data_IF_717557270423
#
_entry.id   IF_717557270423
#
_cell.length_a   1.000
_cell.length_b   1.000
_cell.length_c   1.000
_cell.angle_alpha   90.00
_cell.angle_beta   90.00
_cell.angle_gamma   90.00
#
_symmetry.space_group_name_H-M   'P 1'
#
loop_
_entity.id
_entity.type
_entity.pdbx_description
1 polymer ?
#
# COMPACT_ATOMS: atom_id res chain seq x y z
N UNK A 1 60.28 23.49 6.38
CA UNK A 1 58.91 24.63 6.31
C UNK A 1 57.59 23.89 5.90
N UNK A 2 58.11 22.93 4.60
CA UNK A 2 56.89 22.34 3.89
C UNK A 2 56.16 21.52 4.49
N UNK A 3 56.69 20.79 5.37
CA UNK A 3 56.46 19.17 6.16
C UNK A 3 55.44 19.85 6.96
N UNK A 4 56.15 21.47 7.58
CA UNK A 4 55.30 21.43 8.76
C UNK A 4 53.88 21.83 8.35
N UNK A 5 53.82 22.73 7.37
CA UNK A 5 52.39 23.21 6.68
C UNK A 5 51.79 22.24 6.18
N UNK A 6 52.05 21.24 5.62
CA UNK A 6 51.12 19.98 5.31
C UNK A 6 50.36 19.23 6.79
N UNK A 7 51.59 19.08 8.02
CA UNK A 7 50.68 18.80 8.94
C UNK A 7 49.72 19.64 9.77
N UNK A 8 49.66 20.91 9.17
CA UNK A 8 47.97 21.74 10.04
C UNK A 8 46.95 21.81 8.90
N UNK A 9 47.07 22.01 7.82
CA UNK A 9 46.34 21.22 6.86
C UNK A 9 45.48 20.15 7.49
N UNK A 10 46.09 18.61 8.01
CA UNK A 10 45.23 17.63 8.09
C UNK A 10 44.72 18.09 9.42
N UNK A 11 44.76 19.08 10.35
CA UNK A 11 43.67 18.50 11.29
C UNK A 11 42.29 19.63 11.29
N UNK A 12 41.82 20.06 10.23
CA UNK A 12 40.69 21.14 10.25
C UNK A 12 40.00 20.02 9.18
N UNK A 13 39.96 19.20 9.22
CA UNK A 13 38.68 17.90 8.69
C UNK A 13 38.22 17.16 9.68
N UNK A 14 39.02 17.23 11.29
CA UNK A 14 38.19 16.56 12.09
C UNK A 14 36.77 16.94 13.14
N UNK A 15 36.92 18.36 13.28
CA UNK A 15 36.24 19.46 13.55
C UNK A 15 34.95 19.28 13.20
N UNK A 16 34.24 18.69 12.22
CA UNK A 16 33.21 18.95 10.63
C UNK A 16 31.93 18.26 10.84
N UNK A 17 32.29 17.20 11.99
CA UNK A 17 31.39 16.55 12.35
C UNK A 17 31.18 16.50 14.03
N UNK A 18 31.49 17.29 14.82
CA UNK A 18 30.70 17.39 15.67
C UNK A 18 28.73 16.87 15.50
N UNK A 19 28.52 15.88 15.52
CA UNK A 19 27.38 15.73 15.89
C UNK A 19 26.81 16.03 17.33
N UNK A 20 25.79 16.98 17.33
CA UNK A 20 25.34 17.66 18.24
C UNK A 20 24.27 16.81 18.69
N UNK A 21 24.06 15.28 19.41
CA UNK A 21 22.72 14.52 19.78
C UNK A 21 21.92 15.59 20.49
N UNK A 22 21.24 16.48 19.41
CA UNK A 22 19.73 17.10 19.45
C UNK A 22 19.40 15.38 19.60
N UNK A 23 18.52 15.27 20.49
CA UNK A 23 17.25 14.51 21.19
C UNK A 23 16.53 15.22 19.89
N UNK A 24 16.00 14.76 19.27
CA UNK A 24 15.34 14.29 18.35
C UNK A 24 14.62 13.81 19.53
N UNK A 25 13.33 13.75 19.61
CA UNK A 25 12.30 12.78 19.94
C UNK A 25 12.28 12.04 18.75
N UNK A 26 12.59 10.45 18.19
CA UNK A 26 11.84 9.97 17.18
C UNK A 26 10.34 10.17 17.10
N UNK A 27 9.66 10.21 16.41
CA UNK A 27 8.32 10.18 16.48
C UNK A 27 8.29 8.16 17.16
N UNK A 28 7.61 8.59 17.79
CA UNK A 28 6.88 6.54 18.50
C UNK A 28 6.31 5.97 16.88
N UNK A 29 7.52 5.52 16.49
CA UNK A 29 6.76 4.38 15.46
C UNK A 29 6.00 3.36 15.52
N UNK A 30 4.71 3.81 16.08
CA UNK A 30 4.12 2.14 16.20
C UNK A 30 4.63 1.34 14.80
N UNK A 31 5.17 0.16 15.67
CA UNK A 31 5.58 -0.61 15.21
C UNK A 31 4.58 -1.10 13.75
N UNK A 32 4.40 -1.14 12.40
CA UNK A 32 3.53 -1.45 11.89
C UNK A 32 3.55 -3.10 11.53
N UNK A 33 2.34 -3.98 11.95
CA UNK A 33 2.51 -5.19 11.63
C UNK A 33 2.48 -5.59 10.15
N UNK A 34 2.99 -7.07 10.12
CA UNK A 34 3.57 -6.98 8.78
C UNK A 34 1.90 -6.91 7.68
N UNK A 35 0.99 -7.03 8.08
CA UNK A 35 0.07 -6.76 7.11
C UNK A 35 -0.66 -5.18 6.89
N UNK A 36 -0.32 -4.62 8.07
CA UNK A 36 -0.38 -2.75 8.30
C UNK A 36 0.28 -2.09 7.14
N UNK A 37 1.73 -3.05 6.84
CA UNK A 37 2.77 -2.68 6.00
C UNK A 37 2.23 -3.08 4.50
N UNK A 38 1.43 -4.20 4.17
CA UNK A 38 0.80 -4.67 3.25
C UNK A 38 -0.23 -3.45 2.63
N UNK A 39 -0.91 -3.59 3.66
CA UNK A 39 -2.31 -2.47 3.18
C UNK A 39 -1.24 -0.83 3.28
N UNK A 40 -0.33 -0.89 3.84
CA UNK A 40 -0.12 1.13 3.35
C UNK A 40 0.35 1.19 1.95
N UNK A 41 1.06 -0.32 1.09
CA UNK A 41 0.95 -0.28 -0.51
C UNK A 41 -0.16 0.75 -0.89
N UNK A 42 -1.45 0.51 -0.36
CA UNK A 42 -2.29 0.71 -0.90
C UNK A 42 -2.65 2.02 -0.40
N UNK A 43 -2.94 3.48 -1.21
CA UNK A 43 -2.95 5.06 -0.57
C UNK A 43 -4.43 4.62 -1.48
N UNK A 44 -5.54 5.17 -0.23
CA UNK A 44 -6.90 5.70 -0.84
C UNK A 44 -7.10 7.07 -0.99
N UNK A 45 -7.70 6.74 -2.09
CA UNK A 45 -7.54 8.31 -3.42
C UNK A 45 -8.85 8.59 -3.56
N UNK A 46 -9.68 10.03 -3.51
CA UNK A 46 -10.80 10.21 -4.12
C UNK A 46 -10.92 10.10 -5.55
N UNK A 47 -11.52 8.99 -6.35
CA UNK A 47 -11.78 9.05 -7.45
C UNK A 47 -13.11 9.89 -8.06
N UNK A 48 -12.61 10.67 -8.74
CA UNK A 48 -13.63 11.83 -9.36
C UNK A 48 -13.37 12.55 -10.86
N UNK A 49 -14.64 12.70 -11.44
CA UNK A 49 -14.87 13.66 -12.97
C UNK A 49 -16.07 14.49 -12.87
N UNK A 50 -15.46 15.33 -13.77
CA UNK A 50 -16.30 16.49 -14.22
C UNK A 50 -17.13 16.02 -15.54
N UNK A 51 -18.20 15.75 -14.95
CA UNK A 51 -19.58 14.83 -15.41
C UNK A 51 -20.39 15.79 -16.27
N UNK A 52 -20.30 17.39 -16.10
CA UNK A 52 -20.84 18.57 -16.87
C UNK A 52 -20.96 18.26 -18.09
N UNK A 53 -19.66 17.63 -18.56
CA UNK A 53 -19.90 17.77 -20.02
C UNK A 53 -20.67 17.11 -21.06
N UNK A 54 -20.94 16.16 -20.14
CA UNK A 54 -21.80 14.49 -20.51
C UNK A 54 -23.42 15.47 -20.94
N UNK A 55 -23.67 14.87 -21.87
CA UNK A 55 -25.61 15.06 -22.62
C UNK A 55 -26.31 14.53 -21.28
N UNK A 56 -27.54 15.08 -21.09
CA UNK A 56 -28.89 14.46 -19.85
C UNK A 56 -28.57 12.87 -20.02
N UNK A 57 -28.69 12.17 -21.51
CA UNK A 57 -29.02 11.17 -22.04
C UNK A 57 -27.55 10.22 -21.60
N UNK A 58 -26.24 10.77 -21.82
CA UNK A 58 -25.50 9.94 -21.20
C UNK A 58 -24.96 10.02 -19.53
N UNK A 59 -25.26 10.80 -19.18
CA UNK A 59 -25.70 10.89 -17.56
C UNK A 59 -26.26 9.93 -17.05
N UNK A 60 -27.47 9.69 -17.72
CA UNK A 60 -28.40 8.71 -17.66
C UNK A 60 -28.03 7.12 -17.64
N UNK A 61 -27.25 7.11 -18.71
CA UNK A 61 -26.42 5.98 -18.78
C UNK A 61 -25.32 5.17 -17.59
N UNK A 62 -25.03 6.25 -16.95
CA UNK A 62 -23.49 6.08 -16.00
C UNK A 62 -23.95 5.22 -14.88
N UNK A 63 -25.33 5.15 -14.22
CA UNK A 63 -25.52 3.69 -13.36
C UNK A 63 -26.26 2.95 -13.75
N UNK A 64 -26.35 2.38 -15.08
CA UNK A 64 -26.65 1.36 -16.08
C UNK A 64 -25.39 0.57 -16.04
N UNK A 65 -24.35 1.69 -16.59
CA UNK A 65 -23.19 1.04 -16.49
C UNK A 65 -22.10 0.75 -15.47
N UNK A 66 -22.27 1.55 -14.42
CA UNK A 66 -21.87 0.75 -12.92
C UNK A 66 -22.19 0.20 -12.80
N UNK A 67 -23.55 -0.18 -12.27
CA UNK A 67 -24.36 -1.58 -12.36
C UNK A 67 -23.89 -2.48 -13.14
N UNK A 68 -23.94 -2.83 -14.29
CA UNK A 68 -22.96 -3.53 -15.12
C UNK A 68 -21.25 -3.75 -14.98
N UNK A 69 -20.77 -2.36 -14.51
CA UNK A 69 -19.10 -2.88 -14.01
C UNK A 69 -19.15 -3.29 -12.36
N UNK A 70 -20.19 -2.94 -11.96
CA UNK A 70 -19.94 -3.62 -10.16
C UNK A 70 -20.23 -5.72 -10.43
N UNK A 71 -21.32 -6.16 -11.65
CA UNK A 71 -21.48 -7.79 -11.69
C UNK A 71 -19.59 -7.58 -12.53
N UNK A 72 -19.15 -7.37 -13.04
CA UNK A 72 -17.49 -7.59 -13.33
C UNK A 72 -16.92 -7.85 -11.84
N UNK A 73 -16.97 -7.28 -10.63
CA UNK A 73 -16.59 -7.50 -9.58
C UNK A 73 -16.55 -9.13 -9.19
N UNK A 74 -17.69 -9.14 -8.94
CA UNK A 74 -18.70 -10.55 -8.96
C UNK A 74 -17.80 -12.08 -9.51
N UNK A 75 -17.91 -11.78 -10.52
CA UNK A 75 -17.45 -12.68 -11.37
C UNK A 75 -15.62 -12.57 -11.72
N UNK A 76 -15.45 -11.64 -11.12
CA UNK A 76 -13.59 -11.69 -11.68
C UNK A 76 -13.09 -11.92 -10.62
N UNK A 77 -14.11 -11.77 -9.04
CA UNK A 77 -13.58 -12.55 -7.64
C UNK A 77 -14.21 -14.31 -8.01
N UNK A 78 -15.28 -14.48 -8.20
CA UNK A 78 -15.41 -15.91 -8.49
C UNK A 78 -14.09 -16.67 -9.37
N UNK A 79 -14.38 -16.30 -10.49
CA UNK A 79 -13.01 -16.41 -11.13
C UNK A 79 -11.15 -16.58 -10.55
N UNK A 80 -11.68 -15.81 -9.91
CA UNK A 80 -9.82 -15.56 -8.81
C UNK A 80 -9.47 -16.59 -7.52
N UNK A 81 -11.15 -16.89 -7.25
CA UNK A 81 -10.92 -17.68 -5.95
C UNK A 81 -12.05 -18.69 -5.91
N UNK A 82 -13.17 -18.72 -6.37
CA UNK A 82 -14.43 -19.28 -5.60
C UNK A 82 -15.49 -18.46 -4.97
N UNK A 83 -15.66 -19.33 -3.98
CA UNK A 83 -16.29 -18.79 -2.90
C UNK A 83 -15.67 -17.50 -1.98
N UNK A 84 -16.42 -16.21 -2.02
CA UNK A 84 -16.16 -15.10 -1.67
C UNK A 84 -16.24 -15.45 -0.14
N UNK A 85 -17.73 -15.77 0.23
CA UNK A 85 -17.97 -15.77 1.77
C UNK A 85 -17.67 -16.21 2.63
N UNK A 86 -17.17 -17.77 2.28
CA UNK A 86 -16.31 -18.91 3.20
C UNK A 86 -15.17 -18.32 3.07
N UNK A 87 -14.35 -17.86 2.40
CA UNK A 87 -12.94 -17.04 2.46
C UNK A 87 -12.88 -15.89 3.40
N UNK A 88 -13.84 -15.22 3.71
CA UNK A 88 -14.07 -13.99 4.51
C UNK A 88 -14.46 -14.29 5.77
N UNK A 89 -15.30 -15.09 5.76
CA UNK A 89 -15.75 -16.02 6.78
C UNK A 89 -14.65 -16.69 8.06
N UNK A 90 -13.92 -17.68 6.58
CA UNK A 90 -12.79 -18.66 7.57
C UNK A 90 -11.36 -17.41 8.25
N UNK A 91 -11.59 -16.02 8.33
CA UNK A 91 -10.57 -15.38 8.42
C UNK A 91 -10.93 -14.53 9.37
N UNK A 92 -10.07 -14.15 10.71
CA UNK A 92 -10.65 -13.40 11.73
C UNK A 92 -10.24 -12.01 12.06
N UNK A 93 -8.80 -11.63 11.34
CA UNK A 93 -8.18 -10.33 11.45
C UNK A 93 -8.55 -9.40 10.32
N UNK A 94 -9.18 -8.29 10.65
CA UNK A 94 -10.02 -7.09 9.95
C UNK A 94 -8.95 -6.80 8.74
N UNK A 95 -7.49 -6.50 9.38
CA UNK A 95 -6.86 -6.14 8.13
C UNK A 95 -6.38 -7.47 7.03
N UNK A 96 -6.39 -8.59 7.57
CA UNK A 96 -6.19 -9.30 6.61
C UNK A 96 -7.40 -9.91 5.62
N UNK A 97 -8.76 -9.68 6.25
CA UNK A 97 -10.28 -9.14 5.20
C UNK A 97 -9.64 -8.11 4.65
N UNK A 98 -9.10 -7.45 4.91
CA UNK A 98 -9.25 -5.46 4.01
C UNK A 98 -8.30 -5.92 2.53
N UNK A 99 -7.14 -6.70 3.18
CA UNK A 99 -6.26 -6.97 2.34
C UNK A 99 -6.90 -7.91 0.91
N UNK A 100 -7.21 -8.80 1.30
CA UNK A 100 -8.00 -10.02 0.68
C UNK A 100 -8.88 -9.23 -0.13
N UNK A 101 -10.13 -8.14 0.30
CA UNK A 101 -11.08 -7.65 -0.44
C UNK A 101 -10.01 -6.69 -1.41
N UNK A 102 -8.76 -6.08 -1.51
CA UNK A 102 -8.32 -5.20 -2.44
C UNK A 102 -7.75 -6.74 -3.58
N UNK A 103 -7.17 -7.47 -3.12
CA UNK A 103 -6.27 -8.06 -4.05
C UNK A 103 -7.34 -9.28 -4.77
N UNK A 104 -8.50 -9.35 -4.14
CA UNK A 104 -9.43 -10.14 -4.96
C UNK A 104 -9.04 -11.31 -4.88
N UNK A 105 -8.46 -12.11 -3.79
CA UNK A 105 -8.51 -13.61 -3.06
C UNK A 105 -7.19 -13.24 -1.94
N UNK A 106 -6.68 -14.20 -1.39
CA UNK A 106 -5.51 -14.25 -0.68
C UNK A 106 -4.09 -14.06 -1.06
N UNK A 107 -4.22 -13.66 -2.44
CA UNK A 107 -2.75 -13.78 -3.12
C UNK A 107 -2.22 -12.40 -3.11
N UNK A 108 -0.83 -11.78 -2.80
CA UNK A 108 -0.10 -10.71 -2.62
C UNK A 108 -0.44 -9.97 -4.47
N UNK A 109 -0.96 -9.03 -5.26
CA UNK A 109 -1.06 -9.01 -6.46
C UNK A 109 0.02 -8.04 -6.80
N UNK A 110 0.81 -7.42 -6.10
CA UNK A 110 2.05 -6.91 -5.77
C UNK A 110 3.92 -7.46 -5.78
N UNK A 111 3.06 -8.58 -5.13
CA UNK A 111 4.34 -9.58 -4.71
C UNK A 111 4.23 -10.86 -5.07
N UNK A 112 4.35 -10.99 -6.50
CA UNK A 112 4.15 -12.01 -7.52
C UNK A 112 2.98 -13.08 -7.61
N UNK A 113 1.79 -13.08 -6.51
CA UNK A 113 1.20 -13.39 -6.31
C UNK A 113 0.74 -14.62 -5.00
N UNK A 114 2.33 -13.94 -4.18
CA UNK A 114 2.63 -15.32 -3.20
C UNK A 114 0.99 -14.37 -1.94
N UNK A 115 0.73 -16.30 -1.55
CA UNK A 115 -0.09 -16.67 -0.69
C UNK A 115 0.09 -15.76 0.61
N UNK A 116 -0.42 -14.98 1.38
CA UNK A 116 -1.09 -14.36 2.72
C UNK A 116 -1.46 -14.96 3.80
N UNK A 117 -2.20 -16.05 3.78
CA UNK A 117 -3.26 -16.72 4.06
C UNK A 117 -2.56 -18.42 4.60
N UNK A 118 -2.51 -18.46 5.59
CA UNK A 118 -2.26 -20.05 5.76
C UNK A 118 -2.99 -20.97 5.35
N UNK A 119 -2.56 -22.38 5.32
CA UNK A 119 -3.15 -23.37 4.01
C UNK A 119 -3.51 -23.31 2.63
N UNK A 120 -3.07 -21.56 2.15
CA UNK A 120 -3.56 -21.63 0.69
C UNK A 120 -2.08 -21.44 0.22
N UNK A 121 -1.86 -22.17 -0.94
CA UNK A 121 -0.61 -22.17 -2.05
C UNK A 121 -0.88 -21.16 -3.10
N UNK A 122 0.50 -21.11 -3.65
CA UNK A 122 0.72 -19.76 -4.47
C UNK A 122 0.35 -20.51 -5.65
#
# INVERSE_FOLDING_TARGET
MKKILILLLAITFVYSCKTEEKETEKPVEQEQTPMQKNLSKYVTVKLSSDVSKLSENERKMLPLLIEAADKMNDLFWYESYGDKTELLNSIKDQDIKKFIKINYGPWDRLAGNTSFVEGIED
#
